data_IF_605828399736
#
_entry.id   IF_605828399736
#
_cell.length_a   1.000
_cell.length_b   1.000
_cell.length_c   1.000
_cell.angle_alpha   90.00
_cell.angle_beta   90.00
_cell.angle_gamma   90.00
#
_symmetry.space_group_name_H-M   'P 1'
#
loop_
_entity.id
_entity.type
_entity.pdbx_description
1 polymer ?
#
# COMPACT_ATOMS: atom_id res chain seq x y z
N UNK A 1 -14.23 65.34 72.46
CA UNK A 1 -12.90 65.66 72.67
C UNK A 1 -12.16 64.45 72.75
N UNK A 2 -10.80 64.44 72.13
CA UNK A 2 -9.78 63.12 71.73
C UNK A 2 -9.68 62.43 71.03
N UNK A 3 -9.40 62.11 69.75
CA UNK A 3 -7.94 62.09 69.46
C UNK A 3 -7.62 60.86 69.21
N UNK A 4 -7.30 60.11 68.07
CA UNK A 4 -6.64 60.37 67.05
C UNK A 4 -6.51 59.28 66.14
N UNK A 5 -6.55 58.81 64.57
CA UNK A 5 -5.39 58.37 63.92
C UNK A 5 -5.05 56.79 63.86
N UNK A 6 -5.35 56.11 62.64
CA UNK A 6 -4.50 55.69 61.86
C UNK A 6 -5.22 54.39 61.22
N UNK A 7 -5.32 54.18 59.79
CA UNK A 7 -4.73 53.50 58.55
C UNK A 7 -5.20 52.38 58.68
N UNK A 8 -5.52 50.76 58.20
CA UNK A 8 -5.44 51.18 56.43
C UNK A 8 -5.79 49.45 56.16
N UNK A 9 -6.20 49.26 55.05
CA UNK A 9 -6.38 48.43 54.08
C UNK A 9 -7.60 47.08 54.30
N UNK A 10 -8.80 47.51 52.78
CA UNK A 10 -8.96 46.57 52.46
C UNK A 10 -7.99 45.62 52.55
N UNK A 11 -9.42 44.20 52.52
CA UNK A 11 -9.07 42.54 52.48
C UNK A 11 -10.34 42.12 51.83
N UNK A 12 -10.29 42.11 49.88
CA UNK A 12 -11.12 41.60 49.15
C UNK A 12 -11.28 40.08 49.59
N UNK A 13 -12.73 39.66 50.03
CA UNK A 13 -12.57 37.94 50.29
C UNK A 13 -12.86 37.33 48.60
N UNK A 14 -11.92 36.45 48.22
CA UNK A 14 -11.81 35.79 47.25
C UNK A 14 -12.08 34.34 47.39
N UNK A 15 -12.80 33.56 46.92
CA UNK A 15 -13.83 31.96 47.23
C UNK A 15 -12.59 31.48 46.71
N UNK A 16 -11.79 31.12 47.50
CA UNK A 16 -10.92 29.86 46.71
C UNK A 16 -11.44 28.54 46.57
N UNK A 17 -11.91 28.32 45.32
CA UNK A 17 -12.16 27.25 44.79
C UNK A 17 -10.88 26.29 45.05
N UNK A 18 -10.82 24.90 45.57
CA UNK A 18 -10.31 24.13 45.35
C UNK A 18 -9.32 23.63 43.89
N UNK A 19 -8.39 24.17 43.33
CA UNK A 19 -7.38 23.97 42.12
C UNK A 19 -6.69 23.16 42.84
N UNK A 20 -6.59 21.71 42.47
CA UNK A 20 -5.61 20.40 42.37
C UNK A 20 -5.23 20.39 41.29
N UNK A 21 -4.41 21.03 40.79
CA UNK A 21 -3.13 20.85 39.67
C UNK A 21 -3.55 19.50 39.29
N UNK A 22 -3.12 18.75 37.92
CA UNK A 22 -2.77 17.73 37.98
C UNK A 22 -1.39 17.38 37.82
N UNK A 23 -1.19 16.55 38.83
CA UNK A 23 0.19 16.34 38.97
C UNK A 23 1.12 15.63 37.75
N UNK A 24 2.01 16.07 36.92
CA UNK A 24 2.49 15.76 35.70
C UNK A 24 3.13 14.45 36.51
N UNK A 25 2.61 13.23 36.25
CA UNK A 25 3.25 11.93 36.72
C UNK A 25 4.63 12.31 35.60
N UNK A 26 5.97 12.56 35.94
CA UNK A 26 7.53 13.13 35.69
C UNK A 26 7.71 11.29 35.66
N UNK A 27 7.30 10.90 34.53
CA UNK A 27 7.79 9.42 33.84
C UNK A 27 9.18 10.20 33.39
N UNK A 28 10.30 9.44 33.99
CA UNK A 28 11.62 9.96 33.69
C UNK A 28 11.56 9.08 31.87
N UNK A 29 11.80 10.24 31.12
CA UNK A 29 12.11 9.69 29.83
C UNK A 29 13.51 9.38 30.03
N UNK A 30 13.76 8.27 29.16
CA UNK A 30 14.81 7.11 29.45
C UNK A 30 15.86 8.31 28.64
N UNK A 31 16.85 8.33 29.06
CA UNK A 31 18.56 8.75 28.85
C UNK A 31 18.28 8.67 27.32
N UNK A 32 18.63 9.34 26.20
CA UNK A 32 19.18 9.37 25.19
C UNK A 32 20.17 8.42 24.25
N UNK A 33 20.93 7.96 25.71
CA UNK A 33 21.83 6.65 25.17
C UNK A 33 21.53 5.34 25.51
N UNK A 34 19.76 4.89 25.87
CA UNK A 34 20.26 3.67 25.72
C UNK A 34 19.12 3.42 24.06
N UNK A 35 18.46 4.10 23.58
CA UNK A 35 17.21 3.77 22.38
C UNK A 35 18.17 3.69 21.25
N UNK A 36 19.33 4.28 20.76
CA UNK A 36 20.35 3.81 19.72
C UNK A 36 21.06 2.38 20.00
N UNK A 37 20.24 1.20 19.98
CA UNK A 37 20.80 0.38 19.40
C UNK A 37 21.01 0.58 17.86
N UNK A 38 22.49 0.02 17.57
CA UNK A 38 23.25 0.73 16.67
C UNK A 38 22.10 0.20 15.29
N UNK A 39 22.09 1.02 14.60
CA UNK A 39 21.18 0.93 13.52
C UNK A 39 22.02 0.05 12.35
N UNK A 40 21.62 -1.07 12.60
CA UNK A 40 21.99 -2.34 11.44
C UNK A 40 23.04 -1.08 10.09
N UNK A 41 23.64 -1.88 9.96
CA UNK A 41 24.63 -0.68 8.47
C UNK A 41 24.09 -1.95 6.90
N UNK A 42 23.66 -1.73 6.04
CA UNK A 42 23.52 -2.56 5.06
C UNK A 42 24.98 -2.68 4.29
N UNK A 43 25.56 -3.67 3.36
CA UNK A 43 26.70 -4.66 3.21
C UNK A 43 26.19 -4.60 1.80
N UNK A 44 25.14 -4.50 1.16
CA UNK A 44 24.86 -4.77 -0.02
C UNK A 44 23.19 -4.88 -0.43
N UNK A 45 22.67 -5.81 -1.12
CA UNK A 45 21.18 -5.76 -0.96
C UNK A 45 20.75 -6.87 -0.29
N UNK A 46 21.26 -8.07 0.16
CA UNK A 46 21.71 -8.91 1.43
C UNK A 46 22.73 -8.42 2.03
N UNK A 47 22.29 -8.62 3.41
CA UNK A 47 23.14 -8.58 4.62
C UNK A 47 22.86 -9.53 5.70
N UNK A 48 23.71 -10.51 6.23
CA UNK A 48 23.60 -11.37 6.84
C UNK A 48 24.55 -11.29 7.80
N UNK A 49 23.37 -10.76 9.31
CA UNK A 49 24.01 -11.07 11.16
C UNK A 49 24.63 -12.48 11.35
N UNK A 50 23.68 -13.19 11.04
CA UNK A 50 23.08 -14.44 11.57
C UNK A 50 23.79 -15.47 10.88
N UNK A 51 24.91 -15.22 10.27
CA UNK A 51 25.68 -16.14 9.34
C UNK A 51 24.62 -17.21 8.69
N UNK A 52 23.46 -17.12 8.03
CA UNK A 52 22.75 -17.79 7.62
C UNK A 52 23.46 -18.74 5.94
N UNK A 53 24.06 -17.91 5.74
CA UNK A 53 24.17 -17.96 4.46
C UNK A 53 25.34 -17.92 4.06
N UNK A 54 26.25 -18.89 3.41
CA UNK A 54 27.57 -19.19 2.74
C UNK A 54 27.93 -17.64 2.06
N UNK A 55 28.77 -17.59 1.80
CA UNK A 55 29.10 -16.39 0.72
C UNK A 55 28.56 -16.30 -0.84
N UNK A 56 28.91 -18.01 -1.49
CA UNK A 56 28.26 -17.75 -2.50
C UNK A 56 26.95 -18.05 -2.75
N UNK A 57 26.58 -18.35 -1.50
CA UNK A 57 24.93 -18.19 -1.28
C UNK A 57 24.46 -16.99 -1.45
N UNK A 58 24.73 -15.76 -0.71
CA UNK A 58 24.99 -14.61 -0.75
C UNK A 58 24.78 -13.65 -1.96
N UNK A 59 25.94 -14.26 -2.88
CA UNK A 59 26.24 -13.86 -4.37
C UNK A 59 25.18 -14.08 -4.92
N UNK A 60 24.32 -15.46 -5.08
CA UNK A 60 23.41 -15.79 -5.88
C UNK A 60 22.31 -14.55 -5.47
N UNK A 61 21.88 -14.72 -4.23
CA UNK A 61 20.70 -13.75 -3.85
C UNK A 61 21.20 -12.08 -4.00
N UNK A 62 22.19 -11.73 -4.06
CA UNK A 62 22.54 -10.55 -4.69
C UNK A 62 22.06 -10.44 -5.89
N UNK A 63 22.65 -11.48 -6.70
CA UNK A 63 22.72 -11.30 -8.43
C UNK A 63 21.30 -11.36 -8.39
N UNK A 64 20.27 -12.58 -8.27
CA UNK A 64 18.51 -12.35 -8.83
C UNK A 64 18.43 -10.64 -7.72
N UNK A 65 18.83 -10.65 -6.91
CA UNK A 65 18.15 -8.94 -6.46
C UNK A 65 18.64 -7.92 -7.63
N UNK A 66 20.23 -8.05 -7.77
CA UNK A 66 20.25 -6.77 -8.44
C UNK A 66 19.82 -6.75 -10.25
N UNK A 67 19.35 -8.11 -10.90
CA UNK A 67 18.72 -8.68 -11.92
C UNK A 67 17.35 -8.41 -12.02
N UNK A 68 16.98 -8.56 -10.93
CA UNK A 68 15.32 -7.97 -10.59
C UNK A 68 15.43 -6.38 -10.84
N UNK A 69 15.86 -6.05 -9.93
CA UNK A 69 16.03 -4.22 -9.66
C UNK A 69 16.12 -3.40 -11.58
N UNK A 70 16.99 -4.04 -12.48
CA UNK A 70 17.44 -3.51 -13.76
C UNK A 70 16.17 -3.82 -14.57
N UNK A 71 14.95 -5.13 -14.26
CA UNK A 71 13.87 -5.15 -15.21
C UNK A 71 13.20 -4.26 -14.26
N UNK A 72 12.82 -3.93 -13.42
CA UNK A 72 11.32 -3.73 -12.92
C UNK A 72 11.10 -2.49 -11.95
N UNK A 73 12.68 -1.82 -11.76
CA UNK A 73 12.87 -0.75 -10.51
C UNK A 73 12.36 -0.87 -9.30
N UNK A 74 12.11 -1.87 -8.50
CA UNK A 74 11.72 -2.38 -7.73
C UNK A 74 13.38 -3.09 -7.02
N UNK A 75 13.07 -2.01 -5.85
CA UNK A 75 14.26 -2.48 -4.88
C UNK A 75 14.31 -3.17 -4.24
N UNK A 76 14.73 -4.58 -3.83
CA UNK A 76 14.55 -5.50 -2.45
C UNK A 76 16.10 -5.58 -2.19
N UNK A 77 15.53 -5.76 -0.19
CA UNK A 77 16.69 -6.20 0.40
C UNK A 77 16.83 -7.36 1.05
N UNK A 78 17.26 -7.96 1.74
CA UNK A 78 17.70 -9.01 2.66
C UNK A 78 18.24 -8.71 3.64
N UNK A 79 17.41 -9.20 5.11
CA UNK A 79 18.40 -8.58 6.33
C UNK A 79 18.50 -10.38 7.16
N UNK A 80 19.41 -10.51 7.81
CA UNK A 80 18.76 -11.56 8.71
C UNK A 80 19.38 -10.53 10.18
N UNK A 81 18.59 -10.88 11.14
CA UNK A 81 19.24 -10.19 12.53
C UNK A 81 19.27 -11.16 13.42
N UNK A 82 20.29 -11.09 14.85
CA UNK A 82 20.38 -11.68 15.77
C UNK A 82 20.05 -10.53 17.15
N UNK A 83 20.25 -11.16 18.21
CA UNK A 83 19.99 -10.28 19.73
C UNK A 83 20.82 -9.08 19.75
N UNK A 84 22.26 -9.03 18.97
CA UNK A 84 22.73 -7.92 19.22
C UNK A 84 21.81 -6.49 18.76
N UNK A 85 21.05 -6.24 18.00
CA UNK A 85 20.34 -5.57 17.51
C UNK A 85 19.15 -4.94 17.84
N UNK A 86 18.31 -6.24 18.37
CA UNK A 86 16.85 -6.04 18.84
C UNK A 86 16.35 -7.57 19.60
N UNK A 87 15.47 -7.13 20.06
CA UNK A 87 14.99 -8.00 21.17
C UNK A 87 13.53 -8.75 20.20
N UNK A 88 13.43 -10.08 20.64
CA UNK A 88 12.02 -10.76 20.03
C UNK A 88 11.02 -9.75 19.56
N UNK A 89 10.64 -9.23 20.35
CA UNK A 89 9.68 -8.23 20.79
C UNK A 89 9.55 -6.75 19.73
N UNK A 90 10.59 -6.57 19.81
CA UNK A 90 11.41 -5.10 18.74
C UNK A 90 10.99 -6.03 17.71
N UNK A 91 11.32 -6.99 16.96
CA UNK A 91 11.96 -7.28 15.40
C UNK A 91 11.06 -6.61 14.77
N UNK A 92 9.61 -6.49 14.96
CA UNK A 92 8.73 -6.21 13.75
C UNK A 92 9.14 -4.63 14.00
N UNK A 93 9.03 -3.95 14.47
CA UNK A 93 8.85 -2.49 14.96
C UNK A 93 10.42 -2.25 14.37
N UNK A 94 11.58 -2.44 14.53
CA UNK A 94 13.21 -2.14 14.51
C UNK A 94 13.08 -2.71 12.88
N UNK A 95 12.72 -3.53 12.72
CA UNK A 95 13.01 -3.87 10.68
C UNK A 95 12.12 -2.41 10.02
N UNK A 96 11.11 -2.42 10.54
CA UNK A 96 10.36 -1.28 10.06
C UNK A 96 11.23 -0.32 9.73
N UNK A 97 11.61 0.42 10.93
CA UNK A 97 12.18 1.75 11.42
C UNK A 97 14.20 1.28 10.18
N UNK A 98 14.28 0.32 10.27
CA UNK A 98 15.47 -0.07 9.10
C UNK A 98 14.98 0.24 8.00
N UNK A 99 13.72 -0.32 7.58
CA UNK A 99 13.79 0.02 6.06
C UNK A 99 13.31 1.06 5.50
N UNK A 100 12.88 1.71 6.49
CA UNK A 100 13.14 3.05 5.93
C UNK A 100 14.07 3.98 6.67
N UNK A 101 15.21 3.66 7.55
CA UNK A 101 16.50 4.24 7.39
C UNK A 101 17.18 3.94 6.19
N UNK A 102 17.61 3.09 5.59
CA UNK A 102 17.95 2.28 4.34
C UNK A 102 17.30 3.30 3.27
N UNK A 103 16.16 3.36 3.39
CA UNK A 103 15.56 4.32 1.93
C UNK A 103 15.51 2.96 0.85
N UNK A 104 14.96 2.25 1.33
CA UNK A 104 14.45 1.33 0.47
C UNK A 104 13.86 1.71 -0.42
N UNK A 105 14.09 1.78 -1.91
CA UNK A 105 13.07 2.43 -2.88
C UNK A 105 13.30 3.66 -3.25
N UNK A 106 12.80 3.64 -4.51
CA UNK A 106 13.00 4.92 -5.56
C UNK A 106 12.48 6.17 -5.10
N UNK A 107 12.76 7.45 -4.43
CA UNK A 107 12.13 8.55 -3.94
C UNK A 107 10.99 8.84 -5.03
N UNK A 108 9.84 8.76 -4.56
CA UNK A 108 8.59 9.38 -4.53
C UNK A 108 7.86 8.00 -5.76
N UNK A 109 8.37 6.48 -5.53
CA UNK A 109 7.79 5.40 -6.05
C UNK A 109 7.59 4.77 -4.93
N UNK A 110 8.28 4.73 -3.94
CA UNK A 110 8.46 4.08 -3.05
C UNK A 110 7.65 2.08 -3.05
N UNK A 111 8.56 1.96 -3.97
CA UNK A 111 9.08 0.80 -4.53
C UNK A 111 9.87 -0.59 -4.09
N UNK A 112 10.24 -0.28 -2.53
CA UNK A 112 10.70 -1.15 -1.76
C UNK A 112 10.58 -1.97 -1.17
N UNK A 113 11.30 -2.92 -1.25
CA UNK A 113 10.64 -4.42 -0.15
C UNK A 113 11.88 -4.54 0.82
N UNK A 114 11.62 -4.68 2.02
CA UNK A 114 12.95 -4.88 3.24
C UNK A 114 12.44 -6.62 3.35
N UNK A 115 13.27 -7.86 3.15
CA UNK A 115 12.95 -9.08 3.99
C UNK A 115 13.51 -9.84 4.61
N UNK A 116 13.23 -9.36 6.31
CA UNK A 116 13.87 -9.55 7.70
C UNK A 116 13.73 -10.70 7.94
N UNK A 117 14.47 -11.75 8.77
CA UNK A 117 14.78 -12.87 8.88
C UNK A 117 15.52 -12.59 10.21
N UNK A 118 14.91 -13.86 11.31
CA UNK A 118 15.85 -13.93 12.43
C UNK A 118 15.48 -15.40 12.42
N UNK A 119 16.68 -15.84 12.70
CA UNK A 119 16.53 -17.35 12.93
C UNK A 119 16.45 -17.91 14.55
N UNK A 120 17.11 -17.58 15.14
CA UNK A 120 17.45 -17.22 16.62
C UNK A 120 15.81 -17.30 17.44
N UNK A 121 15.03 -16.05 16.79
CA UNK A 121 13.32 -16.06 16.96
C UNK A 121 12.66 -16.76 16.28
N UNK A 122 13.09 -17.54 15.31
CA UNK A 122 12.21 -17.73 14.04
C UNK A 122 11.14 -17.23 13.84
N UNK A 123 11.42 -16.02 13.30
CA UNK A 123 10.62 -14.64 13.18
C UNK A 123 10.89 -14.37 11.45
N UNK A 124 10.16 -13.93 10.86
CA UNK A 124 10.37 -12.93 9.38
C UNK A 124 9.36 -12.48 9.64
N UNK A 125 9.73 -11.04 8.56
CA UNK A 125 8.80 -9.67 8.37
C UNK A 125 9.32 -9.44 6.71
N UNK A 126 8.34 -9.28 6.11
CA UNK A 126 8.64 -8.33 4.59
C UNK A 126 7.75 -6.97 5.36
N UNK A 127 8.50 -5.97 4.88
CA UNK A 127 8.01 -4.46 4.73
C UNK A 127 8.06 -4.22 3.35
N UNK A 128 7.00 -4.15 3.04
CA UNK A 128 5.81 -3.24 1.33
C UNK A 128 5.95 -2.39 1.58
N UNK A 129 6.90 -1.56 0.54
CA UNK A 129 6.75 -0.35 0.47
C UNK A 129 5.19 0.53 -0.22
N UNK A 130 4.55 2.25 0.28
CA UNK A 130 3.57 1.99 0.00
C UNK A 130 3.16 1.79 -1.97
N UNK A 131 4.64 1.92 -2.46
CA UNK A 131 4.14 1.66 -4.42
C UNK A 131 3.92 0.29 -4.27
N UNK A 132 4.83 -0.83 -3.29
CA UNK A 132 4.28 -2.21 -3.41
C UNK A 132 3.10 -2.69 -3.45
N UNK A 133 2.66 -2.02 -1.94
CA UNK A 133 1.15 -2.50 -1.19
C UNK A 133 -0.10 -1.88 -2.15
N UNK A 134 0.42 -1.01 -3.60
CA UNK A 134 -0.87 -1.11 -4.58
C UNK A 134 -0.60 -2.18 -5.42
N UNK A 135 0.12 -3.15 -5.63
CA UNK A 135 -0.10 -4.26 -6.48
C UNK A 135 0.14 -5.84 -5.57
N UNK A 136 0.50 -5.32 -4.59
CA UNK A 136 0.97 -6.92 -3.62
C UNK A 136 0.52 -6.41 -2.55
N UNK A 137 -0.66 -6.78 -1.67
CA UNK A 137 -1.31 -7.34 -0.34
C UNK A 137 -0.34 -7.75 0.82
N UNK A 138 -0.92 -7.03 1.74
CA UNK A 138 -0.15 -7.63 3.51
C UNK A 138 -0.84 -9.42 2.99
N UNK A 139 -1.83 -9.10 2.93
CA UNK A 139 -2.19 -10.83 3.23
C UNK A 139 -1.50 -11.88 1.82
N UNK A 140 -1.59 -11.09 0.58
CA UNK A 140 -0.99 -12.16 -0.39
C UNK A 140 0.82 -12.20 -0.31
N UNK A 141 1.13 -11.04 0.93
CA UNK A 141 2.42 -11.35 0.85
C UNK A 141 2.62 -12.40 2.11
N UNK A 142 1.93 -12.56 2.51
CA UNK A 142 1.69 -13.56 4.06
C UNK A 142 2.15 -14.94 3.29
N UNK A 143 0.73 -14.90 2.33
CA UNK A 143 0.44 -16.22 1.43
C UNK A 143 2.02 -16.70 1.06
N UNK A 144 2.72 -15.73 0.12
CA UNK A 144 4.04 -15.90 -0.06
C UNK A 144 5.20 -16.56 1.06
N UNK A 145 5.00 -15.93 2.02
CA UNK A 145 6.16 -15.92 3.26
C UNK A 145 5.54 -17.63 3.65
N UNK A 146 4.10 -18.21 3.92
CA UNK A 146 3.88 -19.17 4.68
C UNK A 146 3.73 -20.34 3.46
N UNK A 147 3.84 -20.16 2.19
CA UNK A 147 4.20 -21.11 1.22
C UNK A 147 5.45 -21.44 0.89
N UNK A 148 6.63 -20.02 0.74
CA UNK A 148 7.52 -20.64 -0.34
C UNK A 148 8.73 -20.25 1.00
N UNK A 149 8.88 -19.45 1.97
CA UNK A 149 9.80 -19.41 2.40
C UNK A 149 10.02 -20.27 3.76
N UNK A 150 8.99 -20.45 4.63
CA UNK A 150 8.50 -21.15 6.21
C UNK A 150 8.63 -22.40 6.03
N UNK A 151 8.35 -23.15 4.87
CA UNK A 151 8.22 -24.94 5.34
C UNK A 151 10.08 -25.51 4.87
N UNK A 152 10.84 -24.39 4.21
CA UNK A 152 12.11 -24.86 4.05
C UNK A 152 12.91 -24.47 5.51
N UNK A 153 12.55 -23.07 6.00
CA UNK A 153 13.32 -22.63 7.65
C UNK A 153 12.85 -23.99 8.47
N UNK A 154 11.30 -24.34 8.43
CA UNK A 154 10.78 -25.72 9.53
C UNK A 154 12.20 -26.62 9.17
N UNK A 155 12.88 -27.18 8.06
CA UNK A 155 14.08 -27.85 7.85
C UNK A 155 15.32 -27.28 8.26
N UNK A 156 15.54 -25.88 8.57
CA UNK A 156 16.45 -25.05 9.23
C UNK A 156 17.52 -25.21 7.66
N UNK A 157 16.61 -25.09 6.88
CA UNK A 157 17.30 -24.54 5.46
C UNK A 157 16.88 -23.07 4.70
N UNK A 158 17.59 -22.09 5.66
CA UNK A 158 17.60 -20.85 5.74
C UNK A 158 17.55 -20.22 4.12
N UNK A 159 18.73 -21.08 3.51
CA UNK A 159 19.03 -20.22 1.98
C UNK A 159 18.00 -20.80 0.74
N UNK A 160 17.82 -22.04 1.21
CA UNK A 160 16.40 -22.61 -0.03
C UNK A 160 15.11 -22.14 0.66
N UNK A 161 14.96 -21.96 1.71
CA UNK A 161 13.54 -21.18 1.71
C UNK A 161 13.62 -19.46 1.21
N UNK A 162 14.63 -19.19 1.64
CA UNK A 162 14.69 -17.58 1.04
C UNK A 162 14.90 -17.68 -0.06
N UNK A 163 15.75 -18.30 -0.81
CA UNK A 163 15.91 -18.10 -2.44
C UNK A 163 14.35 -18.61 -3.33
N UNK A 164 13.76 -19.24 -2.59
CA UNK A 164 12.16 -20.06 -3.25
C UNK A 164 11.26 -18.84 -2.91
N UNK A 165 11.72 -18.30 -1.68
CA UNK A 165 10.64 -17.01 -1.16
C UNK A 165 10.85 -15.82 -2.21
N UNK A 166 12.23 -15.54 -2.59
CA UNK A 166 12.17 -14.49 -3.25
C UNK A 166 12.33 -14.74 -4.17
N UNK A 167 12.03 -15.83 -5.37
CA UNK A 167 11.40 -16.00 -6.72
C UNK A 167 10.33 -15.64 -6.68
N UNK A 168 9.19 -16.11 -6.18
CA UNK A 168 8.33 -16.41 -5.85
C UNK A 168 7.70 -14.94 -5.63
N UNK A 169 8.18 -14.43 -4.84
CA UNK A 169 8.01 -13.11 -4.72
C UNK A 169 8.15 -12.03 -5.83
N UNK A 170 9.10 -11.70 -6.67
CA UNK A 170 9.66 -11.21 -7.91
C UNK A 170 8.73 -11.51 -8.98
N UNK A 171 8.55 -13.11 -9.01
CA UNK A 171 7.29 -13.13 -10.06
C UNK A 171 6.18 -13.10 -9.61
N UNK A 172 5.85 -12.53 -8.59
CA UNK A 172 4.47 -11.93 -8.35
C UNK A 172 4.36 -10.83 -8.58
N UNK A 173 5.27 -9.75 -8.21
CA UNK A 173 5.77 -8.49 -8.11
C UNK A 173 5.29 -8.09 -9.72
N UNK A 174 6.68 -9.48 -10.29
CA UNK A 174 6.79 -8.91 -11.97
C UNK A 174 4.98 -8.80 -12.84
N UNK A 175 4.46 -9.72 -12.34
CA UNK A 175 3.29 -9.87 -12.91
C UNK A 175 1.85 -9.21 -12.91
N UNK A 176 2.11 -8.37 -11.49
CA UNK A 176 1.32 -7.65 -10.93
C UNK A 176 1.57 -6.23 -11.53
N UNK A 177 2.65 -5.73 -11.71
CA UNK A 177 3.23 -4.23 -12.07
C UNK A 177 2.87 -5.10 -13.65
N UNK A 178 3.54 -5.54 -14.62
CA UNK A 178 3.07 -5.62 -16.08
C UNK A 178 1.40 -5.48 -16.26
N UNK A 179 0.66 -6.02 -15.22
CA UNK A 179 -0.76 -6.22 -15.22
C UNK A 179 -1.56 -4.77 -14.90
N UNK A 180 -0.89 -3.86 -13.71
CA UNK A 180 -1.10 -2.61 -13.66
C UNK A 180 -0.71 -1.83 -15.04
N UNK A 181 0.90 -1.78 -15.42
CA UNK A 181 0.66 -0.97 -16.66
C UNK A 181 0.03 -1.59 -17.58
N UNK A 182 -0.20 -2.56 -18.13
CA UNK A 182 -1.51 -3.05 -19.03
C UNK A 182 -2.41 -2.59 -19.13
N UNK A 183 -3.43 -2.52 -17.87
CA UNK A 183 -4.56 -1.78 -16.88
C UNK A 183 -4.08 -0.48 -17.52
N UNK A 184 -3.63 0.03 -16.61
CA UNK A 184 -3.65 1.63 -16.89
C UNK A 184 -3.67 2.34 -18.51
N UNK A 185 -2.84 1.56 -19.29
CA UNK A 185 -2.45 2.31 -20.79
C UNK A 185 -3.86 1.52 -21.42
N UNK A 186 -4.42 0.64 -21.38
CA UNK A 186 -5.88 0.07 -21.40
C UNK A 186 -7.12 1.27 -21.36
N UNK A 187 -7.41 1.76 -20.12
CA UNK A 187 -7.81 2.73 -19.43
C UNK A 187 -7.65 4.74 -20.04
N UNK A 188 -6.35 4.32 -19.55
CA UNK A 188 -6.21 5.82 -20.80
C UNK A 188 -6.74 5.83 -21.83
N UNK A 189 -6.39 4.74 -23.23
CA UNK A 189 -6.99 4.56 -24.49
C UNK A 189 -8.34 4.70 -24.13
N UNK A 190 -8.93 3.72 -23.51
CA UNK A 190 -10.80 3.94 -23.55
C UNK A 190 -11.37 4.97 -23.11
N UNK A 191 -10.45 6.10 -22.07
CA UNK A 191 -11.16 7.21 -22.16
C UNK A 191 -10.67 7.88 -23.05
N UNK A 192 -9.60 8.13 -23.79
CA UNK A 192 -9.38 8.90 -25.37
C UNK A 192 -10.65 9.01 -26.31
N UNK A 193 -10.63 7.20 -26.08
CA UNK A 193 -11.96 7.18 -27.32
C UNK A 193 -13.00 7.53 -26.85
N UNK A 194 -13.71 7.46 -25.72
CA UNK A 194 -14.53 7.74 -25.31
C UNK A 194 -15.38 9.39 -25.46
N UNK A 195 -13.83 10.27 -25.30
CA UNK A 195 -13.72 11.94 -25.38
C UNK A 195 -13.78 11.74 -26.92
N UNK A 196 -13.16 11.17 -28.03
CA UNK A 196 -13.87 11.18 -28.98
C UNK A 196 -14.76 11.10 -29.99
N UNK A 197 -15.77 10.44 -28.58
CA UNK A 197 -17.31 9.53 -29.37
C UNK A 197 -17.23 8.43 -30.38
N UNK A 198 -15.93 8.14 -30.52
CA UNK A 198 -15.98 6.86 -31.44
C UNK A 198 -16.42 5.47 -30.80
N UNK A 199 -17.61 5.69 -30.95
CA UNK A 199 -18.09 4.35 -30.39
C UNK A 199 -18.31 3.11 -30.97
N UNK A 200 -17.64 2.85 -32.27
CA UNK A 200 -17.08 1.87 -33.02
C UNK A 200 -15.49 1.24 -32.32
N UNK A 201 -14.90 2.39 -32.21
CA UNK A 201 -13.55 1.95 -31.28
C UNK A 201 -13.87 1.73 -30.16
N UNK A 202 -14.47 2.17 -29.54
CA UNK A 202 -14.88 2.05 -28.24
C UNK A 202 -15.70 0.43 -28.08
N UNK A 203 -16.20 0.12 -28.82
CA UNK A 203 -16.73 -1.52 -28.74
C UNK A 203 -16.05 -2.54 -29.03
N UNK A 204 -15.01 -2.40 -29.40
CA UNK A 204 -13.93 -3.49 -29.47
C UNK A 204 -13.14 -3.19 -27.71
N UNK A 205 -13.35 -2.43 -27.38
CA UNK A 205 -12.85 -2.32 -25.52
C UNK A 205 -13.77 -3.01 -24.77
N UNK A 206 -15.19 -3.04 -25.12
CA UNK A 206 -16.09 -3.41 -24.32
C UNK A 206 -16.33 -4.83 -23.89
N UNK A 207 -16.93 -5.48 -23.12
CA UNK A 207 -17.30 -7.04 -23.32
C UNK A 207 -18.37 -7.36 -24.09
N UNK A 208 -19.37 -8.23 -24.09
CA UNK A 208 -20.18 -8.45 -24.44
C UNK A 208 -21.25 -8.25 -23.54
N UNK A 209 -20.78 -8.47 -22.49
CA UNK A 209 -22.07 -8.07 -21.02
C UNK A 209 -20.70 -7.15 -20.04
N UNK A 210 -21.51 -6.36 -19.38
CA UNK A 210 -20.85 -5.61 -18.58
C UNK A 210 -21.71 -5.59 -17.42
N UNK A 211 -21.20 -5.49 -16.21
CA UNK A 211 -21.54 -4.85 -14.80
C UNK A 211 -21.50 -3.66 -14.99
N UNK A 212 -22.66 -2.19 -14.46
CA UNK A 212 -22.89 -1.23 -14.12
C UNK A 212 -23.61 -0.75 -13.12
N UNK A 213 -22.97 -0.23 -11.85
CA UNK A 213 -23.65 0.21 -11.25
C UNK A 213 -24.06 1.95 -11.32
N UNK A 214 -23.75 2.03 -12.19
CA UNK A 214 -24.14 3.43 -12.53
C UNK A 214 -25.38 3.39 -13.16
N UNK A 215 -25.51 2.57 -14.31
CA UNK A 215 -27.12 2.40 -15.22
C UNK A 215 -27.78 2.54 -14.65
N UNK A 216 -28.16 2.16 -13.64
CA UNK A 216 -29.33 2.04 -12.62
C UNK A 216 -29.09 2.85 -11.84
N UNK A 217 -29.45 3.12 -10.87
CA UNK A 217 -29.49 4.12 -9.38
C UNK A 217 -30.69 3.90 -8.50
N UNK A 218 -31.48 3.22 -9.06
CA UNK A 218 -32.76 2.48 -8.20
C UNK A 218 -33.10 1.10 -8.29
N UNK A 219 -32.46 0.85 -9.22
CA UNK A 219 -32.35 -0.97 -9.32
C UNK A 219 -31.81 -1.53 -8.23
N UNK A 220 -32.84 -2.77 -7.49
CA UNK A 220 -32.60 -3.65 -6.32
C UNK A 220 -30.95 -5.10 -6.82
N UNK A 221 -31.12 -4.78 -7.83
CA UNK A 221 -29.76 -5.57 -8.35
C UNK A 221 -29.32 -5.32 -9.98
N UNK A 222 -28.58 -4.28 -10.08
CA UNK A 222 -28.34 -4.58 -11.47
C UNK A 222 -27.43 -5.76 -12.02
N UNK A 223 -28.66 -6.44 -12.54
CA UNK A 223 -28.13 -8.01 -13.66
C UNK A 223 -27.43 -6.82 -14.69
N UNK A 224 -25.98 -7.67 -15.64
CA UNK A 224 -25.64 -7.33 -16.35
C UNK A 224 -25.73 -6.65 -17.22
N UNK A 225 -25.59 -5.29 -18.26
CA UNK A 225 -26.19 -4.72 -19.68
C UNK A 225 -25.39 -5.44 -20.61
N UNK A 226 -25.87 -5.65 -21.81
CA UNK A 226 -25.58 -6.02 -23.25
C UNK A 226 -24.51 -5.05 -23.42
N UNK A 227 -23.39 -4.68 -23.94
CA UNK A 227 -22.44 -3.59 -24.74
C UNK A 227 -23.47 -2.75 -25.69
N UNK A 228 -24.32 -3.27 -26.65
CA UNK A 228 -24.56 -2.35 -27.45
C UNK A 228 -26.30 -1.69 -26.61
N UNK A 229 -26.36 -1.87 -25.37
CA UNK A 229 -27.49 -1.16 -24.99
C UNK A 229 -26.77 0.18 -24.23
N UNK A 230 -25.78 -0.59 -23.70
CA UNK A 230 -24.24 0.14 -23.08
C UNK A 230 -23.84 1.37 -23.73
N UNK A 231 -23.48 0.92 -24.55
CA UNK A 231 -23.01 1.94 -25.79
C UNK A 231 -23.96 2.90 -26.36
N UNK A 232 -25.33 2.72 -26.72
CA UNK A 232 -26.75 3.47 -26.63
C UNK A 232 -27.37 4.26 -26.03
N UNK A 233 -27.28 3.66 -24.22
CA UNK A 233 -28.14 4.78 -23.88
C UNK A 233 -27.17 5.27 -22.59
N UNK A 234 -26.25 4.65 -22.14
CA UNK A 234 -25.61 5.12 -21.06
C UNK A 234 -23.94 5.47 -20.95
N UNK A 235 -23.49 5.13 -22.09
CA UNK A 235 -21.87 5.67 -22.09
C UNK A 235 -21.27 7.15 -21.83
N UNK A 236 -22.64 7.96 -22.47
CA UNK A 236 -22.48 9.51 -22.21
C UNK A 236 -22.91 9.94 -20.69
N UNK A 237 -24.54 9.49 -20.23
CA UNK A 237 -24.47 9.61 -19.08
C UNK A 237 -23.56 9.05 -17.65
N UNK A 238 -22.80 7.83 -18.00
CA UNK A 238 -21.76 7.69 -17.12
C UNK A 238 -20.38 8.63 -17.85
N UNK A 239 -19.66 8.33 -18.36
CA UNK A 239 -18.37 9.33 -18.94
C UNK A 239 -19.13 10.79 -19.13
N UNK A 240 -20.03 11.74 -17.90
CA UNK A 240 -19.84 12.90 -17.95
C UNK A 240 -19.05 13.79 -18.24
N UNK A 241 -18.46 14.92 -18.65
CA UNK A 241 -17.68 15.79 -18.59
C UNK A 241 -16.87 16.23 -17.53
N UNK A 242 -17.36 16.33 -15.76
CA UNK A 242 -17.15 16.71 -14.88
C UNK A 242 -16.14 15.12 -14.55
N UNK A 243 -16.43 14.18 -14.64
CA UNK A 243 -16.18 12.51 -14.49
C UNK A 243 -15.14 12.58 -15.51
N UNK A 244 -15.41 12.86 -16.80
CA UNK A 244 -13.90 12.91 -17.35
C UNK A 244 -12.95 14.06 -17.34
N UNK A 245 -12.87 14.85 -16.77
CA UNK A 245 -11.91 16.04 -16.11
C UNK A 245 -11.23 15.11 -14.56
N UNK A 246 -12.18 14.87 -14.26
CA UNK A 246 -11.66 13.81 -12.68
C UNK A 246 -10.66 12.56 -13.02
N UNK A 247 -11.08 11.79 -14.23
CA UNK A 247 -10.13 11.07 -14.74
C UNK A 247 -8.94 11.75 -15.18
N UNK A 248 -8.75 12.59 -15.95
CA UNK A 248 -7.75 13.13 -16.14
C UNK A 248 -6.33 13.58 -15.06
N UNK A 249 -7.22 13.06 -13.53
CA UNK A 249 -6.05 13.60 -12.21
C UNK A 249 -5.63 12.18 -12.02
N UNK A 250 -4.01 12.54 -12.20
CA UNK A 250 -2.47 11.31 -12.02
C UNK A 250 -2.89 10.31 -10.74
N UNK A 251 -4.41 10.21 -10.46
CA UNK A 251 -4.70 9.63 -9.34
C UNK A 251 -5.15 7.74 -9.47
N UNK A 252 -4.72 7.33 -9.59
CA UNK A 252 -5.33 5.62 -9.81
C UNK A 252 -4.60 4.66 -8.50
N UNK A 253 -5.72 4.24 -8.23
CA UNK A 253 -5.22 3.26 -7.46
C UNK A 253 -5.49 1.80 -8.29
N UNK A 254 -4.49 0.75 -8.44
CA UNK A 254 -4.77 -0.42 -9.26
C UNK A 254 -5.07 -1.21 -8.20
N UNK A 255 -5.65 -2.29 -8.37
CA UNK A 255 -5.92 -3.56 -7.66
C UNK A 255 -6.47 -4.76 -8.16
N UNK A 256 -5.22 -5.48 -7.93
CA UNK A 256 -5.42 -6.73 -9.07
C UNK A 256 -5.65 -7.96 -7.61
N UNK A 257 -7.03 -8.29 -8.15
CA UNK A 257 -7.47 -9.32 -6.93
C UNK A 257 -8.84 -10.12 -8.41
N UNK A 258 -8.60 -11.47 -8.27
CA UNK A 258 -9.86 -12.03 -8.94
C UNK A 258 -11.08 -11.39 -7.90
N UNK A 259 -11.89 -11.15 -8.40
CA UNK A 259 -13.43 -10.69 -7.14
C UNK A 259 -14.24 -11.65 -8.36
N UNK A 260 -15.31 -12.18 -8.13
CA UNK A 260 -16.28 -12.93 -9.26
C UNK A 260 -16.18 -12.40 -10.48
N UNK A 261 -15.89 -10.71 -10.16
CA UNK A 261 -16.75 -9.84 -11.27
C UNK A 261 -15.45 -9.59 -12.49
N UNK A 262 -14.44 -9.79 -12.47
CA UNK A 262 -13.53 -9.34 -13.45
C UNK A 262 -11.87 -9.25 -12.71
N UNK A 263 -11.15 -9.70 -13.70
CA UNK A 263 -9.48 -10.56 -13.54
C UNK A 263 -8.76 -9.35 -12.74
N UNK A 264 -9.19 -8.53 -12.60
CA UNK A 264 -8.20 -7.11 -12.45
C UNK A 264 -9.31 -5.27 -12.22
N UNK A 265 -8.84 -4.39 -11.28
CA UNK A 265 -9.80 -3.62 -10.68
C UNK A 265 -9.41 -2.20 -11.09
N UNK A 266 -9.13 -1.31 -11.56
CA UNK A 266 -8.52 -0.02 -11.92
C UNK A 266 -9.20 1.00 -10.79
N UNK A 267 -9.21 1.57 -9.60
CA UNK A 267 -9.84 2.85 -9.11
C UNK A 267 -9.31 4.01 -9.00
N UNK A 268 -9.86 4.89 -9.43
CA UNK A 268 -9.97 6.45 -9.87
C UNK A 268 -10.66 6.94 -8.91
N UNK A 269 -9.53 7.50 -7.97
CA UNK A 269 -10.32 8.49 -6.77
C UNK A 269 -11.08 9.91 -7.67
N UNK A 270 -11.78 10.02 -7.12
CA UNK A 270 -12.80 10.84 -7.80
C UNK A 270 -13.01 12.05 -7.01
N UNK A 271 -13.55 11.49 -5.69
CA UNK A 271 -13.48 12.58 -4.73
C UNK A 271 -12.30 12.19 -3.55
N UNK A 272 -11.40 13.08 -2.67
CA UNK A 272 -10.73 12.41 -1.54
C UNK A 272 -10.99 12.66 -0.36
N UNK A 273 -10.47 12.53 0.36
CA UNK A 273 -10.86 12.60 2.10
C UNK A 273 -11.25 14.10 2.21
N UNK A 274 -12.37 14.72 3.00
CA UNK A 274 -12.74 16.10 3.32
C UNK A 274 -12.97 16.54 1.69
N UNK A 275 -12.97 16.42 0.75
CA UNK A 275 -12.98 17.34 -0.70
C UNK A 275 -14.93 17.39 -0.53
N UNK A 276 -15.24 17.27 -0.04
CA UNK A 276 -16.86 17.05 0.13
C UNK A 276 -17.03 17.77 1.25
N UNK A 277 -16.58 18.36 2.56
CA UNK A 277 -16.57 18.59 3.82
C UNK A 277 -15.60 16.95 4.76
N UNK A 278 -15.78 17.99 5.75
CA UNK A 278 -15.11 17.25 7.04
C UNK A 278 -15.65 15.55 7.43
N UNK A 279 -14.70 15.02 7.40
CA UNK A 279 -15.30 12.97 7.69
C UNK A 279 -15.94 12.85 6.44
N UNK A 280 -15.71 13.47 5.17
CA UNK A 280 -16.01 12.38 4.21
C UNK A 280 -14.99 11.68 3.54
N UNK A 281 -14.86 10.31 3.42
CA UNK A 281 -13.88 9.46 3.09
C UNK A 281 -13.32 9.00 1.73
N UNK A 282 -13.86 9.40 1.09
CA UNK A 282 -13.80 9.76 -0.61
C UNK A 282 -14.69 9.12 -1.24
N UNK A 283 -14.72 9.30 -2.81
CA UNK A 283 -15.22 8.35 -3.76
C UNK A 283 -14.48 7.91 -4.78
N UNK A 284 -14.39 6.60 -5.01
CA UNK A 284 -13.47 5.62 -5.89
C UNK A 284 -14.47 5.43 -7.47
N UNK A 285 -14.74 5.73 -8.79
CA UNK A 285 -14.58 4.91 -9.97
C UNK A 285 -14.21 4.24 -10.14
N UNK A 286 -14.43 2.88 -10.22
CA UNK A 286 -14.07 1.75 -10.32
C UNK A 286 -14.23 0.85 -11.93
N UNK A 287 -13.12 0.52 -12.59
CA UNK A 287 -13.29 0.00 -14.06
C UNK A 287 -12.79 -1.44 -13.59
N UNK A 288 -13.92 -2.28 -13.54
CA UNK A 288 -13.24 -3.45 -14.02
C UNK A 288 -13.22 -4.30 -15.18
N UNK A 289 -11.91 -4.72 -15.47
CA UNK A 289 -11.51 -5.48 -16.03
C UNK A 289 -11.28 -6.66 -16.42
N UNK A 290 -11.54 -7.64 -17.67
CA UNK A 290 -11.56 -9.15 -17.92
C UNK A 290 -10.74 -9.06 -19.12
N UNK A 291 -9.54 -10.15 -19.16
CA UNK A 291 -8.86 -10.47 -20.14
C UNK A 291 -9.66 -11.51 -21.17
N UNK A 292 -10.13 -11.26 -22.59
CA UNK A 292 -10.83 -12.51 -23.36
C UNK A 292 -9.35 -12.10 -24.63
N UNK A 293 -9.28 -13.60 -25.15
CA UNK A 293 -8.50 -13.81 -26.54
C UNK A 293 -7.00 -12.73 -26.23
N UNK A 294 -6.58 -12.93 -24.74
CA UNK A 294 -5.39 -11.96 -24.45
C UNK A 294 -5.46 -10.54 -24.72
N UNK A 295 -6.40 -9.84 -24.57
CA UNK A 295 -6.87 -8.51 -25.08
C UNK A 295 -7.96 -8.39 -23.29
N UNK A 296 -7.35 -6.76 -22.79
CA UNK A 296 -8.43 -6.20 -21.81
C UNK A 296 -9.57 -6.08 -22.76
N UNK A 297 -11.02 -6.23 -21.73
CA UNK A 297 -12.23 -5.60 -21.95
C UNK A 297 -12.37 -5.05 -20.89
N UNK A 298 -13.07 -3.58 -20.83
CA UNK A 298 -14.02 -3.17 -19.65
C UNK A 298 -14.93 -4.69 -19.40
N UNK A 299 -15.50 -4.96 -18.53
CA UNK A 299 -15.92 -5.71 -17.70
C UNK A 299 -17.42 -5.03 -16.77
N UNK A 300 -16.98 -4.09 -16.51
CA UNK A 300 -18.06 -2.96 -15.69
C UNK A 300 -17.74 -1.79 -15.37
N UNK A 301 -18.30 -1.06 -14.10
CA UNK A 301 -18.32 0.31 -13.97
C UNK A 301 -19.18 0.34 -12.72
N UNK A 302 -18.49 0.50 -11.52
CA UNK A 302 -19.15 1.23 -10.54
C UNK A 302 -18.56 2.66 -9.64
N UNK A 303 -19.21 2.90 -8.91
CA UNK A 303 -18.97 3.98 -7.58
C UNK A 303 -18.87 3.41 -6.68
N UNK A 304 -17.42 3.58 -5.81
CA UNK A 304 -17.25 3.02 -4.47
C UNK A 304 -16.97 3.76 -3.35
N UNK A 305 -17.47 4.30 -2.02
CA UNK A 305 -17.66 4.69 -0.94
C UNK A 305 -16.23 4.98 -0.69
#
# INVERSE_FOLDING_TARGET
MKNHILILLLLCQFFTACSQTPQKLNIPRPKDDVLMRVMAQPKGSVTDFEALFSQSETEELDSLIQDFEKRTTIQIAIVTLNEYYCDKEDFEAYTLLLANTWGIGQKGKDNGVLIAISKQYRQMRIHNGNGIEKILSDEATKQIIDHHFIPKFKENNYFEGTKNGLLALMQTLENKQALQTKSEAFTTELIALIEQKDNTAIAQHIAEKLYCGMCYPSAKSPNGISKELFLKKYIREVFSPELLQRLQRKETQFLANSTDYGDCVIRYTTHRQNENGDGHEGVQFCFWLTEENGKLKLSGLEILP
#
